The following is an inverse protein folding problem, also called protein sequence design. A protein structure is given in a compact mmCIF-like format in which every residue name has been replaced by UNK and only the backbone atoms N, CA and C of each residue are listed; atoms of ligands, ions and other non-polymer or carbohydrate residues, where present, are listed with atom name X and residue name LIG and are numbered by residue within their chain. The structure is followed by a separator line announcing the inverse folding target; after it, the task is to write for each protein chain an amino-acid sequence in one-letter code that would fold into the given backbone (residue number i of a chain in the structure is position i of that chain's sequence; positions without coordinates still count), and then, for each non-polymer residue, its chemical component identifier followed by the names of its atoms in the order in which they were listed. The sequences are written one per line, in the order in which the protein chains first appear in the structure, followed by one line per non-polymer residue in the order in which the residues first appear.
data_IF_918350632144
#
_entry.id   IF_918350632144
#
_cell.length_a   1.000
_cell.length_b   1.000
_cell.length_c   1.000
_cell.angle_alpha   90.00
_cell.angle_beta   90.00
_cell.angle_gamma   90.00
#
_symmetry.space_group_name_H-M   'P 1'
#
loop_
_entity.id
_entity.type
_entity.pdbx_description
1 polymer ?
#
# COMPACT_ATOMS: atom_id res chain seq x y z
N UNK A 1 -22.84 -46.82 65.89
CA UNK A 1 -22.31 -45.00 66.28
C UNK A 1 -21.40 -44.68 65.09
N UNK A 2 -21.67 -43.98 64.21
CA UNK A 2 -20.80 -43.13 63.31
C UNK A 2 -20.82 -43.77 62.06
N UNK A 3 -20.64 -42.94 60.96
CA UNK A 3 -20.27 -42.24 60.76
C UNK A 3 -21.06 -42.12 58.87
N UNK A 4 -21.76 -41.20 57.84
CA UNK A 4 -22.66 -40.89 56.67
C UNK A 4 -21.24 -40.22 56.42
N UNK A 5 -21.15 -40.63 54.78
CA UNK A 5 -19.88 -39.92 54.09
C UNK A 5 -20.84 -39.78 52.93
N UNK A 6 -21.76 -38.49 52.44
CA UNK A 6 -22.08 -38.29 51.13
C UNK A 6 -21.22 -37.53 50.48
N UNK A 7 -20.97 -38.53 49.30
CA UNK A 7 -20.15 -38.14 47.67
C UNK A 7 -21.24 -37.44 47.28
N UNK A 8 -20.82 -36.11 46.86
CA UNK A 8 -21.07 -34.67 46.57
C UNK A 8 -20.93 -35.13 44.96
N UNK A 9 -21.11 -34.94 44.08
CA UNK A 9 -21.45 -34.80 42.76
C UNK A 9 -20.83 -33.79 42.46
N UNK A 10 -19.26 -33.65 41.32
CA UNK A 10 -18.58 -32.10 40.85
C UNK A 10 -18.80 -32.78 39.53
N UNK A 11 -19.75 -32.26 38.87
CA UNK A 11 -19.91 -32.04 37.71
C UNK A 11 -19.14 -30.65 37.05
N UNK A 12 -17.95 -31.30 36.44
CA UNK A 12 -16.89 -29.88 35.64
C UNK A 12 -17.79 -29.47 34.79
N UNK A 13 -18.26 -28.57 34.03
CA UNK A 13 -18.78 -28.25 33.44
C UNK A 13 -18.01 -27.19 32.24
N UNK A 14 -17.00 -27.80 31.50
CA UNK A 14 -15.91 -27.23 30.70
C UNK A 14 -17.03 -26.38 29.87
N UNK A 15 -16.73 -25.01 30.26
CA UNK A 15 -17.04 -24.10 28.98
C UNK A 15 -16.01 -23.77 28.17
N UNK A 16 -16.60 -24.14 26.74
CA UNK A 16 -15.42 -24.00 25.87
C UNK A 16 -16.35 -22.45 25.25
N UNK A 17 -14.97 -21.44 25.89
CA UNK A 17 -15.07 -20.50 25.16
C UNK A 17 -14.29 -20.40 24.00
N UNK A 18 -15.44 -20.73 22.44
CA UNK A 18 -14.74 -20.49 21.26
C UNK A 18 -14.06 -18.89 20.97
N UNK A 19 -12.89 -18.33 21.33
CA UNK A 19 -11.96 -16.84 20.81
C UNK A 19 -12.34 -17.44 19.52
N UNK A 20 -13.25 -16.63 18.88
CA UNK A 20 -13.46 -16.43 17.30
C UNK A 20 -12.19 -15.23 16.87
N UNK A 21 -11.13 -16.23 17.05
CA UNK A 21 -10.34 -15.01 16.28
C UNK A 21 -10.68 -14.75 14.68
N UNK A 22 -11.43 -13.65 15.39
CA UNK A 22 -11.90 -13.08 14.34
C UNK A 22 -10.61 -12.65 13.57
N UNK A 23 -9.70 -13.38 12.21
CA UNK A 23 -8.95 -12.80 11.51
C UNK A 23 -9.23 -11.37 10.80
N UNK A 24 -8.18 -10.93 10.86
CA UNK A 24 -8.38 -9.40 10.06
C UNK A 24 -7.95 -10.18 8.93
N UNK A 25 -9.50 -9.74 8.05
CA UNK A 25 -9.90 -9.87 6.71
C UNK A 25 -8.31 -9.72 5.95
N UNK A 26 -7.26 -9.74 5.69
CA UNK A 26 -6.64 -9.49 4.95
C UNK A 26 -7.38 -8.93 3.44
N UNK A 27 -7.40 -7.22 3.44
CA UNK A 27 -8.25 -6.72 2.79
C UNK A 27 -7.69 -6.45 1.96
N UNK A 28 -8.23 -6.92 0.14
CA UNK A 28 -7.57 -7.42 -1.06
C UNK A 28 -6.80 -6.75 -1.36
N UNK A 29 -5.62 -6.59 -1.81
CA UNK A 29 -4.81 -5.85 -2.74
C UNK A 29 -5.26 -5.21 -3.94
N UNK A 30 -6.02 -4.22 -4.09
CA UNK A 30 -7.03 -3.97 -5.21
C UNK A 30 -5.47 -3.20 -6.54
N UNK A 31 -5.12 -2.47 -5.96
CA UNK A 31 -3.82 -1.78 -7.02
C UNK A 31 -2.48 -1.83 -6.35
N UNK A 32 -1.33 -2.55 -7.55
CA UNK A 32 -0.16 -2.33 -7.31
C UNK A 32 0.50 -1.30 -7.72
N UNK A 33 1.14 -0.30 -6.99
CA UNK A 33 1.97 0.56 -7.31
C UNK A 33 3.57 0.64 -7.80
N UNK A 34 3.95 0.61 -8.61
CA UNK A 34 5.23 0.57 -9.49
C UNK A 34 5.98 1.14 -9.87
N UNK A 35 7.40 1.62 -8.86
CA UNK A 35 8.17 2.76 -8.63
C UNK A 35 9.85 2.33 -9.05
N UNK A 36 9.28 1.36 -9.64
CA UNK A 36 10.59 0.87 -10.53
C UNK A 36 11.60 1.09 -11.39
N UNK A 37 10.66 2.67 -12.24
CA UNK A 37 11.68 3.06 -13.35
C UNK A 37 11.47 4.57 -12.64
N UNK A 38 12.78 5.02 -12.18
CA UNK A 38 13.44 6.39 -12.04
C UNK A 38 11.86 7.85 -12.58
N UNK A 39 11.59 8.74 -11.79
CA UNK A 39 10.49 9.66 -12.36
C UNK A 39 9.20 9.10 -12.53
N UNK A 40 8.96 7.88 -12.53
CA UNK A 40 7.82 7.17 -12.82
C UNK A 40 6.85 6.78 -11.83
N UNK A 41 5.74 6.57 -11.83
CA UNK A 41 4.78 5.76 -10.84
C UNK A 41 3.77 4.75 -12.07
N UNK A 42 3.73 3.42 -11.77
CA UNK A 42 2.60 2.94 -12.70
C UNK A 42 1.45 2.62 -12.10
N UNK A 43 0.01 2.54 -11.51
CA UNK A 43 -0.53 1.97 -11.28
C UNK A 43 -1.46 1.13 -11.94
N UNK A 44 -1.38 -0.24 -10.97
CA UNK A 44 -2.31 -1.33 -11.97
C UNK A 44 -3.16 -2.04 -11.45
N UNK A 45 -4.65 -1.81 -11.40
CA UNK A 45 -5.39 -3.13 -11.14
C UNK A 45 -5.18 -4.05 -10.79
N UNK A 46 -5.79 -5.05 -9.79
CA UNK A 46 -5.59 -5.63 -9.54
C UNK A 46 -6.97 -6.88 -9.89
N UNK A 47 -7.44 -8.31 -9.46
CA UNK A 47 -8.44 -8.59 -9.59
C UNK A 47 -8.88 -8.52 -8.01
N UNK A 48 -8.55 -8.05 -7.44
CA UNK A 48 -9.11 -7.90 -5.67
C UNK A 48 -10.27 -7.20 -5.79
N UNK A 49 -11.21 -8.09 -4.83
CA UNK A 49 -12.39 -7.25 -4.92
C UNK A 49 -12.64 -6.29 -3.91
N UNK A 50 -13.52 -5.38 -3.58
CA UNK A 50 -13.71 -4.35 -2.69
C UNK A 50 -14.65 -5.08 -1.76
N UNK A 51 -14.46 -4.41 -0.32
CA UNK A 51 -14.40 -4.86 0.82
C UNK A 51 -16.03 -4.75 1.38
N UNK A 52 -16.05 -2.75 0.45
CA UNK A 52 -17.66 -2.30 0.76
C UNK A 52 -18.45 -1.77 -0.29
N UNK A 53 -19.51 -1.15 -0.07
CA UNK A 53 -20.28 -0.58 -0.81
C UNK A 53 -20.14 0.44 -1.06
N UNK A 54 -19.44 1.11 -1.79
CA UNK A 54 -18.96 2.79 -1.72
C UNK A 54 -19.55 3.64 -2.85
N UNK A 55 -20.00 4.86 -3.03
CA UNK A 55 -20.69 5.46 -3.88
C UNK A 55 -20.46 7.26 -3.59
N UNK A 56 -19.23 7.96 -5.01
CA UNK A 56 -19.35 9.02 -4.56
C UNK A 56 -18.73 9.65 -5.89
N UNK A 57 -17.83 10.85 -6.23
CA UNK A 57 -17.40 11.74 -6.92
C UNK A 57 -16.31 11.19 -6.96
N UNK A 58 -15.55 10.46 -8.75
CA UNK A 58 -14.10 10.44 -9.03
C UNK A 58 -13.56 11.82 -8.79
N UNK A 59 -14.01 13.17 -8.93
CA UNK A 59 -13.64 14.41 -8.55
C UNK A 59 -13.22 14.65 -6.72
N UNK A 60 -13.33 13.77 -5.89
CA UNK A 60 -12.99 13.79 -4.66
C UNK A 60 -11.71 12.50 -4.61
N UNK A 61 -12.26 11.61 -5.39
CA UNK A 61 -11.27 10.53 -5.60
C UNK A 61 -11.32 9.36 -4.99
N UNK A 62 -9.59 8.60 -5.40
CA UNK A 62 -9.35 7.38 -4.17
C UNK A 62 -8.23 7.78 -3.34
N UNK A 63 -8.44 7.61 -1.84
CA UNK A 63 -7.46 8.13 -0.99
C UNK A 63 -6.30 6.85 -0.60
N UNK A 64 -5.36 6.87 -1.16
CA UNK A 64 -3.99 5.98 -0.32
C UNK A 64 -3.69 6.27 0.49
N UNK A 65 -3.95 5.59 1.80
CA UNK A 65 -3.68 6.01 3.04
C UNK A 65 -2.26 5.76 3.51
N UNK A 66 -1.79 6.75 4.13
CA UNK A 66 -0.10 6.94 4.37
C UNK A 66 0.81 6.27 3.44
N UNK A 67 0.53 6.42 2.32
CA UNK A 67 1.29 6.41 1.21
C UNK A 67 3.46 6.97 1.31
N UNK A 68 3.24 8.51 2.09
CA UNK A 68 4.16 9.14 2.39
C UNK A 68 4.75 8.73 3.85
N UNK A 69 5.69 8.48 4.13
CA UNK A 69 5.78 8.31 5.54
C UNK A 69 6.60 9.47 6.60
N UNK A 70 6.42 11.10 5.47
CA UNK A 70 6.60 12.29 6.28
C UNK A 70 5.98 13.39 5.10
N UNK A 71 5.79 14.07 5.69
CA UNK A 71 5.33 15.79 5.13
C UNK A 71 7.01 15.75 4.35
N UNK A 72 6.38 16.39 3.03
CA UNK A 72 7.26 16.08 1.82
C UNK A 72 7.03 17.14 0.88
N UNK A 73 7.29 17.14 -0.14
CA UNK A 73 7.16 18.00 -1.67
C UNK A 73 5.28 17.98 -1.73
N UNK A 74 4.73 18.80 -2.14
CA UNK A 74 3.17 18.87 -3.13
C UNK A 74 3.81 18.62 -4.06
N UNK A 75 2.60 17.20 -4.50
CA UNK A 75 2.45 16.87 -5.79
C UNK A 75 1.18 17.65 -5.87
N UNK A 76 1.76 18.69 -7.11
CA UNK A 76 -0.06 19.17 -7.96
C UNK A 76 -0.17 18.21 -8.98
N UNK A 77 -1.39 18.65 -9.45
CA UNK A 77 -1.92 17.18 -9.91
C UNK A 77 -1.08 16.98 -11.26
N UNK A 78 -0.84 15.98 -11.58
CA UNK A 78 -0.14 15.03 -12.93
C UNK A 78 -1.23 14.54 -13.41
N UNK A 79 -1.18 14.72 -14.80
CA UNK A 79 -2.53 14.37 -15.59
C UNK A 79 -1.43 13.19 -16.51
N UNK A 80 -2.42 12.13 -16.90
CA UNK A 80 -1.38 11.39 -17.87
C UNK A 80 -2.35 10.45 -18.64
N UNK A 81 -1.82 9.90 -19.37
CA UNK A 81 -2.82 9.35 -20.54
C UNK A 81 -2.95 7.70 -19.65
N UNK A 82 -3.75 6.81 -19.80
CA UNK A 82 -4.00 5.59 -18.74
C UNK A 82 -5.31 5.69 -18.73
N UNK A 83 -5.91 4.21 -18.56
CA UNK A 83 -7.46 3.08 -18.25
C UNK A 83 -7.79 3.13 -16.94
N UNK A 84 -6.81 3.31 -15.91
CA UNK A 84 -7.23 2.91 -14.81
C UNK A 84 -8.81 3.46 -14.51
N UNK A 85 -9.75 2.57 -14.14
CA UNK A 85 -10.93 2.82 -13.51
C UNK A 85 -11.17 2.07 -12.44
N UNK A 86 -12.42 2.28 -11.77
CA UNK A 86 -13.47 0.98 -11.30
C UNK A 86 -14.03 0.27 -12.13
N UNK A 87 -14.51 -1.26 -12.05
CA UNK A 87 -14.25 -1.87 -12.81
C UNK A 87 -16.19 -1.48 -13.90
N UNK A 88 -16.99 -1.07 -12.81
CA UNK A 88 -17.82 -0.54 -13.08
C UNK A 88 -18.93 0.81 -13.79
N UNK A 89 -17.41 1.30 -13.96
CA UNK A 89 -17.83 2.77 -14.88
C UNK A 89 -16.69 3.15 -15.81
N UNK A 90 -16.73 3.77 -17.15
CA UNK A 90 -15.72 3.98 -17.80
C UNK A 90 -14.90 4.73 -17.84
N UNK A 91 -13.53 4.31 -17.84
CA UNK A 91 -12.47 5.86 -17.60
C UNK A 91 -12.67 6.67 -18.84
N UNK A 92 -12.38 7.78 -18.67
CA UNK A 92 -12.62 9.17 -18.79
C UNK A 92 -11.22 9.05 -19.67
N UNK A 93 -9.92 8.09 -19.53
CA UNK A 93 -9.07 8.38 -20.06
C UNK A 93 -7.64 9.33 -19.41
N UNK A 94 -7.64 9.98 -18.58
CA UNK A 94 -7.07 11.04 -18.16
C UNK A 94 -6.74 11.01 -16.79
N UNK A 95 -6.57 10.02 -16.03
CA UNK A 95 -6.12 9.62 -14.49
C UNK A 95 -5.66 10.45 -13.92
N UNK A 96 -5.24 11.42 -12.89
CA UNK A 96 -4.33 12.39 -12.57
C UNK A 96 -4.23 11.59 -11.15
N UNK A 97 -2.54 12.10 -10.44
CA UNK A 97 -2.82 12.28 -9.24
C UNK A 97 -1.84 13.49 -8.95
N UNK A 98 -2.20 13.78 -7.43
CA UNK A 98 -2.41 14.84 -6.34
C UNK A 98 -1.90 14.49 -5.32
N UNK A 99 -1.15 14.85 -4.42
CA UNK A 99 -1.10 15.00 -2.82
C UNK A 99 -1.76 16.40 -2.49
N UNK A 100 -2.78 16.75 -1.54
CA UNK A 100 -3.43 17.50 -0.90
C UNK A 100 -3.11 18.10 0.19
N UNK A 101 -2.91 19.25 0.81
CA UNK A 101 -2.02 19.92 1.75
C UNK A 101 -0.96 20.60 1.77
N UNK A 102 -0.95 20.77 0.30
CA UNK A 102 0.90 21.34 -0.21
C UNK A 102 2.02 20.54 0.42
N UNK A 103 2.02 18.93 0.61
CA UNK A 103 2.62 17.97 0.92
C UNK A 103 2.35 17.76 2.27
N UNK A 104 1.62 18.32 3.25
CA UNK A 104 1.60 17.88 4.35
C UNK A 104 0.61 16.55 4.67
N UNK A 105 -0.35 16.17 3.61
CA UNK A 105 -0.71 15.00 3.63
C UNK A 105 -0.30 13.96 3.82
N UNK A 106 -0.22 12.98 4.64
CA UNK A 106 0.59 11.25 4.65
C UNK A 106 0.11 10.64 3.25
N UNK A 107 -0.83 11.22 2.58
CA UNK A 107 -1.64 9.66 1.68
C UNK A 107 -1.22 10.70 0.12
N UNK A 108 -1.38 9.99 -0.97
CA UNK A 108 -1.96 9.96 -2.34
C UNK A 108 -3.44 9.72 -2.67
N UNK A 109 -3.67 10.79 -3.86
CA UNK A 109 -5.45 10.42 -4.45
C UNK A 109 -4.83 10.63 -5.78
N UNK A 110 -5.80 9.55 -6.21
CA UNK A 110 -6.22 9.36 -7.65
C UNK A 110 -7.56 9.76 -7.90
N UNK A 111 -7.61 11.27 -8.87
CA UNK A 111 -8.74 12.08 -9.06
C UNK A 111 -8.84 11.75 -10.41
N UNK A 112 -10.32 12.01 -11.25
CA UNK A 112 -10.88 12.50 -12.65
C UNK A 112 -10.34 11.54 -13.08
N UNK A 113 -10.64 10.31 -13.05
CA UNK A 113 -10.56 8.57 -13.90
C UNK A 113 -11.69 7.88 -14.15
N UNK A 114 -12.98 8.57 -14.10
CA UNK A 114 -14.23 7.89 -14.76
C UNK A 114 -14.88 9.30 -15.72
N UNK A 115 -15.89 8.71 -16.80
CA UNK A 115 -16.38 9.52 -16.96
C UNK A 115 -17.88 9.98 -16.48
N UNK A 116 -18.41 8.88 -15.55
CA UNK A 116 -19.21 8.83 -14.80
C UNK A 116 -19.10 9.98 -13.72
N UNK A 117 -20.21 11.04 -13.45
CA UNK A 117 -19.95 11.59 -12.40
C UNK A 117 -20.39 10.84 -11.26
N UNK A 118 -20.66 10.03 -11.16
CA UNK A 118 -20.87 8.87 -9.70
C UNK A 118 -20.30 7.36 -10.11
N UNK A 119 -19.03 7.10 -9.53
CA UNK A 119 -18.88 6.03 -9.36
C UNK A 119 -19.21 5.24 -8.10
N UNK A 120 -19.54 3.97 -8.35
CA UNK A 120 -19.67 3.04 -7.76
C UNK A 120 -18.64 1.68 -7.33
N UNK A 121 -18.72 1.67 -6.17
CA UNK A 121 -17.75 0.03 -6.06
C UNK A 121 -18.87 -0.82 -4.84
N UNK A 122 -19.18 -2.21 -5.38
CA UNK A 122 -19.81 -2.93 -4.71
C UNK A 122 -18.92 -4.19 -4.24
N UNK A 123 -19.24 -4.00 -2.49
CA UNK A 123 -18.46 -5.33 -1.92
C UNK A 123 -18.72 -6.45 -2.45
N UNK A 124 -17.45 -7.18 -2.95
CA UNK A 124 -18.08 -8.78 -3.01
C UNK A 124 -17.32 -8.86 -4.93
N UNK A 125 -17.34 -7.73 -5.56
CA UNK A 125 -17.20 -7.17 -6.69
C UNK A 125 -15.65 -6.76 -6.75
N UNK A 126 -15.19 -7.06 -8.19
CA UNK A 126 -13.61 -6.71 -8.50
C UNK A 126 -13.80 -5.12 -8.44
N UNK A 127 -12.71 -4.31 -7.93
CA UNK A 127 -13.08 -3.33 -8.02
C UNK A 127 -12.45 -1.94 -9.17
N UNK A 128 -11.04 -2.85 -9.21
CA UNK A 128 -10.69 -1.46 -10.34
C UNK A 128 -10.14 -2.61 -11.37
N UNK A 129 -9.94 -1.97 -12.90
CA UNK A 129 -9.74 -2.28 -14.26
C UNK A 129 -8.46 -1.64 -14.81
N UNK A 130 -7.61 -2.12 -15.66
CA UNK A 130 -6.71 -0.82 -16.40
C UNK A 130 -5.17 -0.40 -15.80
N UNK A 131 -4.61 0.79 -16.01
CA UNK A 131 -3.79 1.17 -15.55
C UNK A 131 -3.42 2.52 -16.11
N UNK A 132 -2.50 3.27 -15.80
CA UNK A 132 -1.81 4.41 -16.05
C UNK A 132 -0.69 4.15 -15.56
N UNK A 133 0.22 5.10 -15.65
CA UNK A 133 2.04 5.69 -15.68
C UNK A 133 1.87 6.97 -15.38
N UNK A 134 2.55 8.01 -14.90
CA UNK A 134 2.27 9.37 -14.89
C UNK A 134 3.99 9.52 -14.66
N UNK A 135 4.20 10.82 -15.48
CA UNK A 135 6.09 11.41 -15.12
C UNK A 135 6.15 12.22 -13.89
N UNK A 136 7.50 11.82 -13.29
CA UNK A 136 7.41 12.43 -11.53
C UNK A 136 8.18 13.28 -11.60
N UNK A 137 8.35 14.53 -11.09
CA UNK A 137 9.82 15.09 -10.63
C UNK A 137 10.45 14.39 -9.70
N UNK A 138 11.89 14.69 -10.06
CA UNK A 138 12.93 13.88 -8.84
C UNK A 138 12.75 13.96 -7.47
N UNK A 139 12.32 14.96 -6.91
CA UNK A 139 11.67 15.44 -5.67
C UNK A 139 10.43 14.12 -5.13
N UNK A 140 9.46 14.52 -6.20
CA UNK A 140 8.22 13.88 -5.61
C UNK A 140 8.61 12.19 -6.13
N UNK A 141 9.41 11.53 -7.36
CA UNK A 141 9.29 10.33 -7.31
C UNK A 141 10.55 9.79 -5.89
N UNK A 142 11.29 10.60 -4.99
CA UNK A 142 12.02 10.26 -4.15
C UNK A 142 10.86 10.31 -3.15
N UNK A 143 10.42 11.29 -3.10
CA UNK A 143 9.24 11.30 -1.67
C UNK A 143 8.27 9.84 -1.64
N UNK A 144 7.70 9.29 -2.93
CA UNK A 144 6.92 7.84 -2.88
C UNK A 144 7.88 7.20 -2.57
N UNK A 145 9.31 6.65 -3.27
CA UNK A 145 9.88 5.55 -2.68
C UNK A 145 10.52 5.11 -1.35
N UNK A 146 10.94 7.10 -0.86
CA UNK A 146 10.84 6.93 0.68
C UNK A 146 9.27 6.64 1.38
N UNK A 147 8.31 6.48 0.72
CA UNK A 147 6.45 6.08 1.26
C UNK A 147 7.05 4.78 2.06
N UNK A 148 6.12 4.75 2.35
CA UNK A 148 5.29 3.42 2.60
C UNK A 148 4.54 2.47 1.33
N UNK A 149 5.16 1.17 1.86
CA UNK A 149 5.06 -0.04 0.75
C UNK A 149 3.41 -0.48 0.75
N UNK A 150 2.90 -0.16 1.42
CA UNK A 150 1.18 -1.05 1.99
C UNK A 150 0.46 0.40 2.56
N UNK A 151 -1.06 0.50 2.58
CA UNK A 151 -1.65 0.96 3.17
C UNK A 151 -3.09 0.89 2.63
N UNK A 152 -4.87 1.09 3.53
CA UNK A 152 -5.54 1.26 3.18
C UNK A 152 -6.09 2.02 1.84
N UNK A 153 -7.28 1.78 1.03
CA UNK A 153 -7.63 2.65 -0.28
C UNK A 153 -8.82 3.17 0.73
N UNK A 154 -9.44 4.26 0.20
CA UNK A 154 -10.73 5.09 0.50
C UNK A 154 -11.33 5.48 -0.41
N UNK A 155 -12.58 5.49 -0.81
CA UNK A 155 -13.74 6.41 -1.46
C UNK A 155 -14.38 6.17 -0.95
N UNK A 156 -15.36 7.84 -1.24
CA UNK A 156 -14.51 8.89 -1.98
C UNK A 156 -13.60 9.29 -1.06
N UNK A 157 -12.39 9.88 -1.02
CA UNK A 157 -11.76 10.42 -0.13
C UNK A 157 -10.77 11.32 -1.41
N UNK A 158 -10.31 12.85 -0.75
CA UNK A 158 -8.93 13.34 -1.18
C UNK A 158 -7.70 13.34 -0.56
N UNK A 159 -8.25 13.16 0.77
CA UNK A 159 -7.21 14.06 2.12
C UNK A 159 -7.65 13.09 3.06
N UNK A 160 -6.57 13.24 4.08
CA UNK A 160 -6.88 12.65 5.21
C UNK A 160 -7.79 12.91 6.32
N UNK A 161 -8.68 14.24 6.11
CA UNK A 161 -9.44 14.61 6.64
C UNK A 161 -11.12 14.03 6.17
N UNK A 162 -11.08 13.26 4.90
CA UNK A 162 -12.32 12.69 4.56
C UNK A 162 -12.56 11.49 4.91
N UNK A 163 -11.08 10.71 5.69
CA UNK A 163 -11.44 9.34 6.16
C UNK A 163 -12.40 8.90 6.93
N UNK A 164 -12.73 10.44 8.13
CA UNK A 164 -12.61 9.62 9.33
C UNK A 164 -14.75 9.63 8.96
N UNK A 165 -14.79 7.52 9.33
CA UNK A 165 -15.97 7.33 9.22
C UNK A 165 -16.36 6.47 7.68
N UNK A 166 -15.49 6.53 6.80
CA UNK A 166 -15.28 5.89 5.91
C UNK A 166 -14.86 4.30 6.20
N UNK A 167 -15.38 2.99 5.43
CA UNK A 167 -15.07 2.08 5.80
C UNK A 167 -13.83 1.78 4.48
N UNK A 168 -12.85 0.88 4.70
CA UNK A 168 -11.65 0.70 4.06
C UNK A 168 -12.33 -0.48 2.83
N UNK A 169 -12.15 0.36 1.25
CA UNK A 169 -12.40 -0.41 0.52
C UNK A 169 -11.47 -1.38 -0.06
N UNK A 170 -10.25 -1.47 0.44
CA UNK A 170 -9.16 -2.93 0.32
C UNK A 170 -7.67 -1.78 0.17
N UNK A 171 -6.77 -2.51 -0.14
CA UNK A 171 -5.42 -2.34 0.44
C UNK A 171 -4.79 -1.93 -0.80
N UNK A 172 -3.29 -1.44 -1.00
CA UNK A 172 -2.96 -0.88 -2.19
C UNK A 172 -0.94 -1.50 -1.69
N UNK A 173 -0.31 -1.94 -2.02
CA UNK A 173 0.92 -2.25 -2.36
C UNK A 173 1.84 -1.84 -3.19
N UNK A 174 2.97 -1.49 -2.51
CA UNK A 174 4.19 -1.05 -3.65
C UNK A 174 5.15 -1.76 -4.03
N UNK A 175 5.29 -2.35 -5.43
CA UNK A 175 6.41 -3.08 -6.26
C UNK A 175 7.64 -2.27 -5.81
N UNK A 176 8.57 -3.03 -5.68
CA UNK A 176 9.92 -2.91 -5.32
C UNK A 176 10.55 -1.88 -5.70
N UNK A 177 11.23 -0.85 -5.36
CA UNK A 177 12.28 0.37 -6.23
C UNK A 177 13.31 -0.01 -6.46
N UNK A 178 13.77 0.50 -7.70
CA UNK A 178 15.14 0.09 -8.20
C UNK A 178 15.66 0.98 -7.76
N UNK A 179 16.50 0.27 -6.85
CA UNK A 179 17.85 0.58 -6.52
C UNK A 179 18.81 0.57 -7.10
N UNK A 180 19.57 1.91 -7.60
CA UNK A 180 20.75 1.13 -8.49
C UNK A 180 21.77 0.82 -7.41
N UNK A 181 21.99 -0.35 -7.73
CA UNK A 181 23.75 -0.84 -6.86
C UNK A 181 24.29 0.28 -7.38
N UNK A 182 25.34 0.25 -6.01
CA UNK A 182 25.84 1.29 -5.96
C UNK A 182 27.31 1.04 -6.67
N UNK A 183 27.64 1.27 -7.65
CA UNK A 183 28.74 1.34 -8.63
C UNK A 183 30.08 0.56 -7.89
N UNK A 184 30.49 -0.44 -7.82
CA UNK A 184 31.09 -1.17 -6.55
C UNK A 184 32.95 -0.20 -7.59
N UNK A 185 33.21 0.54 -6.46
CA UNK A 185 34.39 1.27 -6.78
C UNK A 185 35.59 0.18 -7.05
N UNK A 186 36.18 -0.31 -7.62
CA UNK A 186 37.21 -0.98 -7.64
C UNK A 186 38.89 -0.63 -6.72
N UNK A 187 38.54 -1.40 -5.72
CA UNK A 187 39.38 -0.99 -5.11
C UNK A 187 40.81 -2.51 -4.85
N UNK A 188 41.94 -1.59 -5.67
CA UNK A 188 42.93 -2.93 -5.92
C UNK A 188 43.26 -2.66 -4.54
N UNK A 189 43.59 -3.53 -3.52
CA UNK A 189 43.73 -3.87 -2.28
C UNK A 189 45.42 -4.49 -2.81
N UNK A 190 46.62 -4.10 -1.46
CA UNK A 190 47.32 -3.94 -1.55
C UNK A 190 47.68 -5.64 -1.05
N UNK A 191 48.07 -6.03 -1.97
CA UNK A 191 49.09 -7.46 -2.03
C UNK A 191 50.06 -6.83 -0.66
N UNK A 192 50.32 -7.38 0.29
CA UNK A 192 51.42 -7.88 1.03
C UNK A 192 51.69 -9.30 0.64
N UNK A 193 52.92 -9.91 1.03
CA UNK A 193 53.40 -11.23 1.31
C UNK A 193 54.94 -10.61 0.56
N UNK A 194 56.01 -10.94 1.49
CA UNK A 194 56.05 -12.28 2.65
C UNK A 194 57.78 -12.15 3.36
N UNK A 195 57.41 -12.52 5.05
CA UNK A 195 58.69 -12.60 5.80
C UNK A 195 58.73 -14.44 5.21
N UNK A 196 60.32 -13.97 5.16
CA UNK A 196 61.25 -15.44 5.10
C UNK A 196 61.99 -15.72 6.48
N UNK A 197 61.98 -16.63 7.38
CA UNK A 197 62.79 -16.72 8.30
C UNK A 197 64.39 -17.83 7.81
N UNK A 198 65.16 -17.56 7.83
CA UNK A 198 65.82 -18.84 7.37
C UNK A 198 66.77 -18.55 8.76
N UNK A 199 66.73 -19.49 9.86
CA UNK A 199 67.65 -20.10 10.26
C UNK A 199 67.95 -21.64 10.46
N UNK A 200 68.99 -21.76 10.35
CA UNK A 200 69.65 -23.14 10.96
C UNK A 200 70.94 -23.08 11.20
N UNK A 201 71.53 -23.14 11.93
CA UNK A 201 72.76 -23.01 12.49
C UNK A 201 73.17 -24.73 12.48
N UNK A 202 74.38 -24.93 12.26
CA UNK A 202 75.30 -26.22 12.54
C UNK A 202 76.64 -25.21 12.62
#
# INVERSE_FOLDING_TARGET
MKLNTKLSSLAVSSILTIVSLTGVANAAVLITIDLSVVNKVTMTATTGLSDVTASGSDTTGIYFENFYSTPGNSLSAIFDTGNITNVENPSDGTPALFRAGGGADPGLNLWSWSSDATVTFTAGSQAFTGSATWNLTPAAYLDMVNGNTTGNIYFPADSVDDISGLAVLGTYSVAAVAVPEPSSTFLPSCGVLGLVFKRSRR
#
